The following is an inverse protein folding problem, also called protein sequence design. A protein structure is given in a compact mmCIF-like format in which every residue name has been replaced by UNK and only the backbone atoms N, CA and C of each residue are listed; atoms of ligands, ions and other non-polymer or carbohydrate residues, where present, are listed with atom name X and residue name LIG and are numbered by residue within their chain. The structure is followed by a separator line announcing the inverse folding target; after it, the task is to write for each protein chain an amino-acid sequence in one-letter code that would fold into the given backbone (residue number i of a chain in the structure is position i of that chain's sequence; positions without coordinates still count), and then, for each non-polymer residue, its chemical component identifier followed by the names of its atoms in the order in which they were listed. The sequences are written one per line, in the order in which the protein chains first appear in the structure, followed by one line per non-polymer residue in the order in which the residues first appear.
data_IF_484379182160
#
_entry.id   IF_484379182160
#
_cell.length_a   1.000
_cell.length_b   1.000
_cell.length_c   1.000
_cell.angle_alpha   90.00
_cell.angle_beta   90.00
_cell.angle_gamma   90.00
#
_symmetry.space_group_name_H-M   'P 1'
#
loop_
_entity.id
_entity.type
_entity.pdbx_description
1 polymer ?
#
# COMPACT_ATOMS: atom_id res chain seq x y z
N UNK A 1 14.19 -22.71 -3.75
CA UNK A 1 14.73 -21.16 -2.96
C UNK A 1 15.42 -20.82 -2.09
N UNK A 2 16.71 -20.22 -1.86
CA UNK A 2 17.42 -20.30 -0.46
C UNK A 2 16.23 -19.47 0.32
N UNK A 3 15.53 -19.75 1.21
CA UNK A 3 15.35 -19.23 2.44
C UNK A 3 15.35 -17.91 2.16
N UNK A 4 15.68 -16.43 2.42
CA UNK A 4 16.00 -15.62 2.84
C UNK A 4 16.30 -15.64 4.00
N UNK A 5 17.84 -15.51 4.20
CA UNK A 5 18.67 -15.70 5.84
C UNK A 5 17.73 -14.61 6.30
N UNK A 6 17.38 -14.82 8.06
CA UNK A 6 17.05 -14.02 9.01
C UNK A 6 17.81 -12.86 8.95
N UNK A 7 19.01 -12.51 8.69
CA UNK A 7 20.20 -11.26 8.41
C UNK A 7 19.29 -10.57 7.15
N UNK A 8 18.93 -11.00 5.87
CA UNK A 8 18.15 -10.65 5.23
C UNK A 8 16.86 -9.88 5.27
N UNK A 9 16.08 -10.22 5.83
CA UNK A 9 14.89 -9.95 6.45
C UNK A 9 14.65 -8.65 7.79
N UNK A 10 15.88 -8.94 8.57
CA UNK A 10 16.11 -8.10 9.54
C UNK A 10 16.97 -6.61 8.65
N UNK A 11 17.80 -6.85 7.85
CA UNK A 11 17.90 -5.78 7.25
C UNK A 11 16.98 -5.13 6.59
N UNK A 12 15.91 -5.90 6.00
CA UNK A 12 14.58 -5.22 5.02
C UNK A 12 14.56 -4.60 5.75
N UNK A 13 13.51 -5.06 7.03
CA UNK A 13 13.11 -4.46 8.25
C UNK A 13 13.67 -3.26 8.93
N UNK A 14 14.64 -2.86 9.09
CA UNK A 14 15.73 -1.97 9.66
C UNK A 14 15.41 -0.56 8.60
N UNK A 15 15.80 -0.99 7.06
CA UNK A 15 15.68 -0.54 6.00
C UNK A 15 14.49 0.66 5.78
N UNK A 16 13.32 -0.29 5.64
CA UNK A 16 11.83 0.31 5.19
C UNK A 16 11.58 0.76 6.60
N UNK A 17 11.67 0.39 8.02
CA UNK A 17 10.80 1.44 9.46
C UNK A 17 11.80 2.19 9.16
N UNK A 18 12.73 2.79 8.73
CA UNK A 18 13.71 4.14 8.45
C UNK A 18 12.95 4.30 7.32
N UNK A 19 13.12 4.26 6.36
CA UNK A 19 12.79 5.24 4.84
C UNK A 19 11.71 5.46 4.95
N UNK A 20 10.62 4.41 5.46
CA UNK A 20 9.15 4.75 4.85
C UNK A 20 8.62 6.20 5.99
N UNK A 21 8.77 5.87 7.20
CA UNK A 21 8.59 7.43 7.98
C UNK A 21 9.07 9.14 7.17
N UNK A 22 10.62 8.68 6.63
CA UNK A 22 11.83 9.92 6.18
C UNK A 22 10.71 10.10 4.91
N UNK A 23 10.35 8.88 4.04
CA UNK A 23 9.40 9.29 2.77
C UNK A 23 7.91 10.56 3.14
N UNK A 24 7.66 9.89 4.13
CA UNK A 24 6.28 10.49 4.50
C UNK A 24 6.70 11.92 5.01
N UNK A 25 7.86 12.08 5.73
CA UNK A 25 8.09 13.58 6.14
C UNK A 25 8.38 14.11 5.14
N UNK A 26 9.35 13.78 4.12
CA UNK A 26 9.55 14.60 2.60
C UNK A 26 8.55 14.93 2.35
N UNK A 27 7.60 14.05 1.88
CA UNK A 27 6.17 14.21 1.41
C UNK A 27 5.60 15.10 1.83
N UNK A 28 5.09 15.16 3.39
CA UNK A 28 4.74 16.11 3.64
C UNK A 28 5.59 17.81 3.47
N UNK A 29 6.50 17.47 3.42
CA UNK A 29 7.67 18.74 3.58
C UNK A 29 7.45 19.23 2.03
N UNK A 30 7.70 18.42 1.44
CA UNK A 30 7.43 19.02 -0.24
C UNK A 30 5.84 19.37 -0.39
N UNK A 31 5.32 18.83 -0.04
CA UNK A 31 3.79 19.35 0.00
C UNK A 31 3.22 20.08 -0.09
N UNK A 32 3.51 21.01 1.35
CA UNK A 32 3.37 22.23 2.08
C UNK A 32 3.40 23.61 1.61
N UNK A 33 4.30 23.44 0.70
CA UNK A 33 4.29 24.70 -0.36
C UNK A 33 3.22 24.87 -1.74
N UNK A 34 2.69 23.30 -1.86
CA UNK A 34 2.13 23.31 -2.96
C UNK A 34 0.75 23.21 -2.45
N UNK A 35 0.50 23.29 -1.37
CA UNK A 35 -0.98 23.67 -0.30
C UNK A 35 -0.98 25.25 -0.34
N UNK A 36 0.14 25.55 0.49
CA UNK A 36 0.11 27.18 0.38
C UNK A 36 -0.33 28.11 -1.13
N UNK A 37 0.51 27.31 -1.66
CA UNK A 37 0.84 27.83 -3.31
C UNK A 37 -0.83 27.91 -3.85
N UNK A 38 -1.00 26.55 -3.56
CA UNK A 38 -2.74 26.35 -4.42
C UNK A 38 -3.66 27.42 -3.83
N UNK A 39 -3.86 27.55 -2.73
CA UNK A 39 -4.81 28.55 -1.97
C UNK A 39 -4.51 30.24 -1.93
N UNK A 40 -3.11 30.21 -1.48
CA UNK A 40 -2.99 31.85 -2.13
C UNK A 40 -3.23 32.10 -3.40
N UNK A 41 -2.77 31.73 -4.15
CA UNK A 41 -2.32 32.47 -5.42
C UNK A 41 -3.19 31.19 -6.85
N UNK A 42 -4.18 30.94 -6.21
CA UNK A 42 -5.37 30.72 -6.80
C UNK A 42 -5.62 30.93 -8.65
N UNK A 43 -5.70 32.24 -8.64
CA UNK A 43 -6.08 33.31 -9.59
C UNK A 43 -5.23 33.73 -10.10
N UNK A 44 -3.94 33.88 -9.36
CA UNK A 44 -2.25 34.65 -10.20
C UNK A 44 -1.95 34.05 -11.21
N UNK A 45 -1.97 32.54 -11.43
CA UNK A 45 -1.11 31.40 -12.36
C UNK A 45 -0.13 30.72 -11.41
N UNK A 46 0.61 29.79 -11.68
CA UNK A 46 1.12 28.83 -10.23
C UNK A 46 2.58 29.06 -11.24
N UNK A 47 3.69 29.73 -10.14
CA UNK A 47 5.07 29.99 -10.39
C UNK A 47 5.51 28.50 -10.08
N UNK A 48 5.71 27.68 -11.62
CA UNK A 48 6.43 26.48 -11.16
C UNK A 48 7.77 26.52 -10.79
N UNK A 49 8.41 27.37 -11.41
CA UNK A 49 9.85 27.61 -11.09
C UNK A 49 10.06 27.82 -9.48
N UNK A 50 9.47 28.75 -8.59
CA UNK A 50 9.44 28.70 -7.05
C UNK A 50 8.91 27.28 -6.70
N UNK A 51 8.13 26.68 -7.33
CA UNK A 51 7.73 25.23 -6.91
C UNK A 51 8.98 23.76 -7.21
N UNK A 52 10.27 24.46 -7.75
CA UNK A 52 11.09 23.06 -8.50
C UNK A 52 11.66 22.48 -7.29
N UNK A 53 12.12 23.38 -6.06
CA UNK A 53 12.47 22.66 -4.94
C UNK A 53 11.70 22.16 -4.15
N UNK A 54 10.58 22.06 -3.85
CA UNK A 54 9.39 21.81 -3.34
C UNK A 54 9.18 20.22 -4.27
N UNK A 55 8.86 20.22 -5.62
CA UNK A 55 8.96 19.48 -6.44
C UNK A 55 9.61 18.30 -6.29
N UNK A 56 10.86 18.36 -6.51
CA UNK A 56 12.05 17.58 -5.79
C UNK A 56 12.23 17.22 -4.80
N UNK A 57 11.52 17.40 -3.86
CA UNK A 57 11.42 16.89 -2.82
C UNK A 57 10.38 15.78 -2.44
N UNK A 58 9.37 16.05 -3.34
CA UNK A 58 8.00 14.93 -3.45
C UNK A 58 8.53 14.00 -4.28
N UNK A 59 9.42 14.16 -5.11
CA UNK A 59 9.74 13.03 -6.23
C UNK A 59 10.59 12.60 -5.57
N UNK A 60 11.80 12.46 -4.35
CA UNK A 60 12.79 12.10 -3.85
C UNK A 60 11.94 10.98 -2.50
N UNK A 61 10.79 11.75 -2.22
CA UNK A 61 10.07 11.04 -1.34
C UNK A 61 9.37 9.95 -2.18
N UNK A 62 8.99 10.11 -3.11
CA UNK A 62 7.61 8.95 -4.22
C UNK A 62 9.07 7.89 -4.33
N UNK A 63 10.25 8.35 -4.88
CA UNK A 63 10.94 7.92 -4.82
C UNK A 63 11.73 6.43 -3.85
N UNK A 64 11.60 6.81 -2.36
CA UNK A 64 11.93 6.36 -1.44
C UNK A 64 10.97 4.96 -1.23
N UNK A 65 9.54 5.76 -1.10
CA UNK A 65 8.27 5.01 -1.14
C UNK A 65 8.25 3.76 -2.29
N UNK A 66 8.81 4.00 -3.32
CA UNK A 66 8.70 2.96 -4.42
C UNK A 66 10.06 2.01 -3.86
N UNK A 67 11.27 2.33 -3.41
CA UNK A 67 12.38 1.57 -2.94
C UNK A 67 11.67 0.97 -2.39
N UNK A 68 10.98 1.17 -0.92
CA UNK A 68 10.17 0.07 -0.13
C UNK A 68 9.38 -0.89 -0.64
N UNK A 69 8.59 -0.31 -1.56
CA UNK A 69 7.44 -0.93 -2.47
C UNK A 69 8.65 -2.47 -3.28
N UNK A 70 9.61 -2.07 -3.75
CA UNK A 70 10.93 -2.65 -4.25
C UNK A 70 11.23 -3.99 -3.55
N UNK A 71 11.53 -3.61 -2.54
CA UNK A 71 12.08 -4.53 -1.13
C UNK A 71 11.61 -6.07 -1.31
N UNK A 72 10.14 -5.47 -1.76
CA UNK A 72 8.87 -6.51 -0.97
C UNK A 72 9.26 -7.59 -2.61
N UNK A 73 9.91 -7.58 -3.30
CA UNK A 73 10.40 -8.79 -4.25
C UNK A 73 11.26 -9.61 -3.62
N UNK A 74 11.93 -9.10 -2.64
CA UNK A 74 13.23 -9.78 -1.89
C UNK A 74 12.54 -10.32 -0.69
N UNK A 75 11.76 -9.36 -0.05
CA UNK A 75 11.40 -9.99 1.16
C UNK A 75 9.75 -9.21 1.96
N UNK A 76 9.01 -9.60 1.84
CA UNK A 76 8.06 -9.11 2.48
C UNK A 76 7.82 -8.39 3.92
N UNK A 77 9.39 -8.75 4.67
CA UNK A 77 9.03 -8.72 5.92
C UNK A 77 8.75 -6.82 6.21
N UNK A 78 10.31 -6.02 5.60
CA UNK A 78 9.97 -5.02 5.58
C UNK A 78 8.86 -3.76 5.22
N UNK A 79 7.87 -4.41 4.41
CA UNK A 79 6.34 -3.54 4.33
C UNK A 79 5.45 -3.81 5.40
N UNK A 80 5.55 -5.46 5.67
CA UNK A 80 4.70 -5.61 6.93
C UNK A 80 4.80 -4.91 7.93
N UNK A 81 6.33 -5.12 7.91
CA UNK A 81 6.81 -3.87 9.69
C UNK A 81 6.42 -2.34 9.50
N UNK A 82 6.31 -1.84 8.26
CA UNK A 82 6.03 -0.25 8.01
C UNK A 82 4.46 -0.52 8.00
N UNK A 83 3.39 -1.57 7.63
CA UNK A 83 2.50 -1.53 8.11
C UNK A 83 2.29 -1.20 10.06
N UNK A 84 2.85 -1.97 10.47
CA UNK A 84 2.95 -2.26 11.78
C UNK A 84 3.09 -0.81 12.44
N UNK A 85 4.10 -0.38 11.64
CA UNK A 85 4.16 1.36 12.46
C UNK A 85 3.43 1.85 12.15
N UNK A 86 2.13 1.94 10.96
CA UNK A 86 0.88 2.79 11.38
C UNK A 86 0.14 2.78 12.48
N UNK A 87 0.52 1.60 13.22
CA UNK A 87 -0.52 1.94 14.77
C UNK A 87 -0.07 3.09 15.38
N UNK A 88 1.21 3.50 14.91
CA UNK A 88 1.33 4.58 16.09
C UNK A 88 0.56 6.31 15.16
N UNK A 89 0.57 6.49 13.59
CA UNK A 89 -0.31 7.55 13.35
C UNK A 89 -1.96 7.24 13.69
N UNK A 90 -2.18 6.11 13.67
CA UNK A 90 -3.52 5.34 14.19
C UNK A 90 -3.72 6.03 15.44
N UNK A 91 -2.94 5.49 16.40
CA UNK A 91 -3.54 5.50 18.08
C UNK A 91 -3.21 6.86 18.43
N UNK A 92 -2.57 8.17 17.72
CA UNK A 92 -2.78 9.86 17.49
C UNK A 92 -3.88 10.31 17.04
N UNK A 93 -4.36 9.76 15.49
CA UNK A 93 -5.35 9.97 14.91
C UNK A 93 -6.80 9.77 15.82
N UNK A 94 -6.89 8.57 16.62
CA UNK A 94 -7.76 8.17 17.38
C UNK A 94 -8.08 8.99 18.57
N UNK A 95 -6.63 9.18 19.12
CA UNK A 95 -7.23 10.27 20.44
C UNK A 95 -6.41 11.52 20.73
N UNK A 96 -7.25 12.87 20.08
CA UNK A 96 -6.63 14.22 20.09
C UNK A 96 -6.78 14.73 21.53
N UNK A 97 -6.80 13.79 22.93
CA UNK A 97 -6.52 14.06 23.68
C UNK A 97 -5.11 13.48 24.53
N UNK A 98 -4.53 12.72 24.03
CA UNK A 98 -2.95 12.27 24.14
C UNK A 98 -2.23 13.22 23.89
N UNK A 99 -2.64 14.35 22.77
CA UNK A 99 -1.59 15.45 21.77
C UNK A 99 -2.01 16.29 22.97
N UNK A 100 -2.81 16.43 23.47
CA UNK A 100 -3.47 17.88 24.54
C UNK A 100 -2.07 17.27 25.76
N UNK A 101 -2.36 16.16 26.28
CA UNK A 101 -1.55 15.50 27.28
C UNK A 101 -0.03 15.29 27.40
N UNK A 102 0.61 15.66 25.92
CA UNK A 102 1.64 15.74 26.03
C UNK A 102 2.38 17.05 25.23
N UNK A 103 1.31 18.06 24.91
CA UNK A 103 1.42 19.33 25.12
C UNK A 103 1.16 20.60 25.33
N UNK A 104 1.54 20.40 27.07
CA UNK A 104 0.76 21.62 27.99
C UNK A 104 1.96 23.16 27.55
N UNK A 105 2.28 23.03 26.29
CA UNK A 105 3.38 24.37 26.10
C UNK A 105 2.78 25.19 24.32
N UNK A 106 3.09 26.32 24.48
CA UNK A 106 2.39 27.25 23.84
C UNK A 106 3.11 26.82 22.25
N UNK A 107 1.70 26.68 21.32
CA UNK A 107 1.98 25.51 20.52
C UNK A 107 3.06 26.28 19.48
N UNK A 108 3.52 25.86 18.78
CA UNK A 108 4.54 25.60 17.40
C UNK A 108 3.09 25.55 16.30
N UNK A 109 3.43 26.56 14.95
CA UNK A 109 2.47 26.44 14.42
C UNK A 109 2.49 25.16 13.40
N UNK A 110 3.27 24.15 13.46
CA UNK A 110 3.38 22.51 13.49
C UNK A 110 2.05 21.72 12.97
N UNK A 111 1.03 22.13 14.16
CA UNK A 111 -0.36 21.54 14.40
C UNK A 111 -1.19 21.85 13.09
N UNK A 112 -0.81 22.46 12.10
CA UNK A 112 -1.68 22.64 10.96
C UNK A 112 -1.51 21.07 10.25
N UNK A 113 -0.56 20.03 11.05
CA UNK A 113 -0.19 19.34 10.62
C UNK A 113 -1.57 17.74 11.00
N UNK A 114 -2.41 18.15 11.02
CA UNK A 114 -3.36 16.99 11.39
C UNK A 114 -3.67 16.39 9.66
N UNK A 115 -3.70 17.18 8.96
CA UNK A 115 -3.31 16.18 7.58
C UNK A 115 -2.00 16.20 7.09
N UNK A 116 -0.62 15.90 7.95
CA UNK A 116 0.25 15.62 8.39
C UNK A 116 0.18 13.90 8.54
N UNK A 117 -0.77 13.95 9.66
CA UNK A 117 -0.96 12.61 10.24
C UNK A 117 -2.16 12.03 9.54
N UNK A 118 -2.67 12.83 8.85
CA UNK A 118 -3.53 11.45 7.48
C UNK A 118 -2.63 10.94 6.70
N UNK A 119 -1.82 11.02 5.93
CA UNK A 119 -0.23 10.60 5.20
C UNK A 119 -0.25 9.50 6.07
N UNK A 120 0.75 9.42 6.73
CA UNK A 120 0.61 8.28 7.33
C UNK A 120 -0.56 6.98 7.25
N UNK A 121 -1.64 7.42 7.79
CA UNK A 121 -2.53 6.71 8.16
C UNK A 121 -3.44 6.23 6.10
N UNK A 122 -3.20 7.03 4.95
CA UNK A 122 -3.48 6.82 3.61
C UNK A 122 -2.48 5.52 3.18
N UNK A 123 -0.92 5.78 3.71
CA UNK A 123 -0.38 4.89 2.82
C UNK A 123 0.66 4.10 3.87
N UNK A 124 0.55 4.19 4.74
CA UNK A 124 1.31 2.49 5.77
C UNK A 124 0.02 1.86 5.86
N UNK A 125 -0.80 1.60 5.86
CA UNK A 125 -1.43 0.77 6.57
C UNK A 125 -1.51 -0.25 4.73
N UNK A 126 -2.18 0.42 3.62
CA UNK A 126 -1.73 -0.21 2.52
C UNK A 126 -0.59 -0.65 1.95
N UNK A 127 0.69 -0.24 2.40
CA UNK A 127 1.83 -0.58 2.58
C UNK A 127 2.23 -2.30 3.41
N UNK A 128 1.77 -2.22 4.50
CA UNK A 128 1.84 -3.01 4.93
C UNK A 128 0.59 -4.56 4.52
N UNK A 129 -0.23 -4.31 3.89
CA UNK A 129 -0.79 -4.97 3.46
C UNK A 129 -0.60 -5.63 1.78
N UNK A 130 0.27 -4.45 1.01
CA UNK A 130 0.64 -4.70 0.07
C UNK A 130 1.97 -6.18 0.10
N UNK A 131 2.67 -6.29 1.68
CA UNK A 131 3.93 -6.60 1.85
C UNK A 131 3.08 -8.54 2.24
N UNK A 132 1.89 -8.42 3.11
CA UNK A 132 1.25 -9.35 3.34
C UNK A 132 0.66 -10.40 1.94
N UNK A 133 -0.24 -9.60 0.68
CA UNK A 133 -0.08 -9.99 -0.48
C UNK A 133 1.30 -10.56 -1.08
N UNK A 134 2.51 -10.12 -1.31
CA UNK A 134 3.17 -10.42 -1.56
C UNK A 134 4.00 -11.94 -1.04
N UNK A 135 3.52 -11.74 0.48
CA UNK A 135 4.22 -12.92 1.52
C UNK A 135 3.27 -14.29 0.91
N UNK A 136 1.70 -13.83 0.69
CA UNK A 136 0.73 -14.67 0.41
C UNK A 136 0.97 -15.43 -1.74
N UNK A 137 0.88 -14.43 -2.07
CA UNK A 137 1.51 -14.91 -3.94
C UNK A 137 3.02 -15.67 -3.68
N UNK A 138 3.70 -15.44 -2.83
CA UNK A 138 5.20 -16.43 -2.62
C UNK A 138 4.81 -17.66 -2.49
N UNK A 139 4.07 -17.90 -2.29
CA UNK A 139 3.53 -19.33 -1.50
C UNK A 139 2.31 -19.92 -2.37
N UNK A 140 1.46 -18.97 -2.96
CA UNK A 140 0.36 -19.89 -3.68
C UNK A 140 0.54 -18.79 -4.68
N UNK A 141 1.27 -19.08 -6.01
CA UNK A 141 1.38 -18.12 -7.03
C UNK A 141 0.13 -18.29 -8.30
N UNK A 142 -0.69 -19.76 -8.26
CA UNK A 142 -1.65 -19.54 -8.75
C UNK A 142 -2.99 -18.50 -8.73
N UNK A 143 -2.65 -18.35 -10.11
CA UNK A 143 -4.24 -17.22 -10.33
C UNK A 143 -5.59 -18.38 -10.03
N UNK A 144 -6.24 -17.36 -9.20
CA UNK A 144 -7.54 -17.67 -8.88
C UNK A 144 -8.57 -17.16 -10.13
N UNK A 145 -9.03 -18.77 -10.48
CA UNK A 145 -9.33 -18.21 -12.34
C UNK A 145 -10.17 -16.91 -12.67
N UNK A 146 -10.54 -16.78 -13.51
CA UNK A 146 -10.74 -15.54 -14.45
C UNK A 146 -12.03 -14.69 -14.02
N UNK A 147 -13.20 -15.44 -13.50
CA UNK A 147 -14.01 -15.10 -12.93
C UNK A 147 -13.42 -14.02 -11.50
N UNK A 148 -13.13 -14.84 -10.27
CA UNK A 148 -11.95 -14.25 -9.02
C UNK A 148 -11.14 -12.98 -9.52
N UNK A 149 -10.80 -12.92 -10.81
CA UNK A 149 -9.82 -11.95 -11.46
C UNK A 149 -10.74 -10.79 -11.72
N UNK A 150 -11.79 -10.91 -12.39
CA UNK A 150 -12.55 -9.69 -12.66
C UNK A 150 -13.10 -9.34 -11.18
N UNK A 151 -13.67 -10.29 -10.33
CA UNK A 151 -13.82 -9.61 -9.34
C UNK A 151 -13.32 -8.69 -7.96
N UNK A 152 -11.98 -8.97 -8.39
CA UNK A 152 -10.73 -8.44 -7.85
C UNK A 152 -10.46 -7.15 -8.55
N UNK A 153 -10.79 -6.60 -9.87
CA UNK A 153 -10.54 -5.67 -10.63
C UNK A 153 -11.53 -4.55 -10.54
N UNK A 154 -13.02 -5.21 -10.25
CA UNK A 154 -14.19 -4.62 -9.77
C UNK A 154 -14.59 -3.84 -8.40
N UNK A 155 -13.77 -4.83 -7.28
CA UNK A 155 -13.55 -4.70 -6.12
C UNK A 155 -12.63 -3.66 -5.86
N UNK A 156 -11.84 -3.86 -6.13
CA UNK A 156 -9.91 -3.20 -5.13
C UNK A 156 -10.58 -1.77 -5.54
N UNK A 157 -11.46 -1.37 -6.68
CA UNK A 157 -11.78 0.49 -7.15
C UNK A 157 -12.97 0.60 -5.85
N UNK A 158 -13.59 0.18 -5.90
CA UNK A 158 -14.77 0.37 -4.94
C UNK A 158 -14.13 0.34 -3.28
N UNK A 159 -13.58 -0.99 -3.08
CA UNK A 159 -13.51 -0.59 -1.30
C UNK A 159 -12.14 0.29 -1.29
N UNK A 160 -11.12 0.57 -1.89
CA UNK A 160 -10.02 1.78 -1.97
C UNK A 160 -10.90 2.64 -1.85
N UNK A 161 -11.79 3.31 -2.87
CA UNK A 161 -12.33 4.58 -2.86
C UNK A 161 -13.25 4.46 -1.20
N UNK A 162 -14.09 3.68 -1.34
CA UNK A 162 -14.53 3.95 -0.02
C UNK A 162 -13.97 4.18 0.61
N UNK A 163 -13.09 3.37 1.25
CA UNK A 163 -11.93 3.43 2.08
C UNK A 163 -11.19 4.74 2.44
N UNK A 164 -10.66 5.58 1.13
CA UNK A 164 -10.62 6.71 1.00
C UNK A 164 -11.09 7.73 1.38
N UNK A 165 -12.68 7.17 1.06
CA UNK A 165 -14.02 8.73 1.24
C UNK A 165 -13.79 8.30 3.03
N UNK A 166 -14.15 6.79 3.65
CA UNK A 166 -14.36 7.41 5.06
C UNK A 166 -13.34 7.99 5.70
N UNK A 167 -12.24 7.69 5.33
CA UNK A 167 -10.84 8.14 6.15
C UNK A 167 -10.62 9.59 6.03
N UNK A 168 -10.88 10.19 4.83
CA UNK A 168 -10.69 11.36 4.84
C UNK A 168 -11.87 12.56 5.28
N UNK A 169 -13.69 11.43 5.04
CA UNK A 169 -14.36 12.18 6.25
C UNK A 169 -13.88 12.23 7.35
N UNK A 170 -13.98 11.48 7.71
CA UNK A 170 -13.38 11.05 9.67
C UNK A 170 -12.35 12.36 9.94
N UNK A 171 -11.16 12.12 8.91
CA UNK A 171 -10.19 13.26 9.11
C UNK A 171 -10.34 14.76 9.44
N UNK A 172 -11.32 15.11 8.27
CA UNK A 172 -12.29 16.24 7.84
C UNK A 172 -13.23 16.78 8.79
N UNK A 173 -13.57 15.44 9.58
CA UNK A 173 -14.66 16.04 10.54
C UNK A 173 -14.18 16.43 11.97
N UNK A 174 -12.76 16.26 12.21
CA UNK A 174 -11.96 15.87 13.15
C UNK A 174 -11.40 17.46 13.30
N UNK A 175 -10.95 17.85 12.10
CA UNK A 175 -9.97 18.84 11.60
C UNK A 175 -10.92 19.99 11.74
N UNK A 176 -12.39 20.04 11.09
CA UNK A 176 -13.43 21.24 11.39
C UNK A 176 -13.99 21.39 12.67
N UNK A 177 -14.05 20.08 13.88
CA UNK A 177 -14.28 20.61 15.12
C UNK A 177 -13.30 21.43 15.38
N UNK A 178 -11.82 20.73 15.81
CA UNK A 178 -10.69 21.17 16.08
C UNK A 178 -10.69 23.06 15.57
N UNK A 179 -10.74 23.49 14.21
CA UNK A 179 -10.99 24.49 13.56
C UNK A 179 -11.84 25.58 14.36
N UNK A 180 -13.29 24.96 13.99
CA UNK A 180 -14.22 26.33 14.70
C UNK A 180 -14.72 25.98 15.93
N UNK A 181 -14.64 24.89 16.61
CA UNK A 181 -14.58 24.79 18.52
C UNK A 181 -13.52 24.76 18.92
N UNK A 182 -12.46 24.86 18.84
CA UNK A 182 -11.11 24.76 19.52
C UNK A 182 -10.98 23.53 20.23
N UNK A 183 -12.03 22.49 20.20
CA UNK A 183 -11.93 21.38 20.90
C UNK A 183 -11.41 20.10 20.24
N UNK A 184 -10.82 19.32 21.35
CA UNK A 184 -10.13 17.86 20.69
C UNK A 184 -11.01 17.00 21.09
N UNK A 185 -11.90 16.99 21.47
CA UNK A 185 -12.84 15.79 22.23
C UNK A 185 -12.66 14.61 21.38
N UNK A 186 -13.14 13.72 21.94
CA UNK A 186 -13.25 12.26 21.27
C UNK A 186 -14.67 11.44 20.22
N UNK A 187 -14.50 11.55 19.07
CA UNK A 187 -15.61 11.39 18.06
C UNK A 187 -16.03 10.26 17.92
N UNK A 188 -16.69 9.40 18.21
CA UNK A 188 -16.75 8.33 17.91
C UNK A 188 -17.50 7.67 16.55
N UNK A 189 -18.18 8.31 16.03
CA UNK A 189 -18.65 8.93 14.48
C UNK A 189 -17.50 8.75 13.59
N UNK A 190 -16.13 9.85 14.33
CA UNK A 190 -14.80 10.14 13.07
C UNK A 190 -13.87 8.91 13.23
N UNK A 191 -13.79 8.39 14.50
CA UNK A 191 -13.04 7.48 15.19
C UNK A 191 -13.82 5.80 14.28
N UNK A 192 -14.67 5.71 14.06
CA UNK A 192 -16.04 4.77 13.39
C UNK A 192 -14.99 4.88 11.79
N UNK A 193 -15.68 5.86 11.37
CA UNK A 193 -15.29 6.57 9.67
C UNK A 193 -14.11 5.47 9.36
N UNK A 194 -12.49 6.41 10.55
CA UNK A 194 -10.90 5.98 10.47
C UNK A 194 -11.57 4.56 10.30
N UNK A 195 -11.58 3.69 11.13
CA UNK A 195 -11.03 2.46 11.26
C UNK A 195 -11.56 1.93 10.41
N UNK A 196 -12.92 1.79 9.63
CA UNK A 196 -13.94 1.35 8.66
C UNK A 196 -13.05 1.43 7.21
N UNK A 197 -12.46 3.15 7.35
CA UNK A 197 -11.61 3.12 5.79
C UNK A 197 -10.50 2.49 5.98
N UNK A 198 -9.78 2.66 7.13
CA UNK A 198 -8.64 1.45 7.27
C UNK A 198 -8.41 0.35 6.74
N UNK A 199 -9.93 -0.16 7.39
CA UNK A 199 -10.41 -1.85 7.26
C UNK A 199 -10.34 -2.06 5.85
N UNK A 200 -11.54 -0.96 5.17
CA UNK A 200 -11.42 -1.00 3.64
C UNK A 200 -10.52 -0.54 2.72
N UNK A 201 -9.39 0.26 3.08
CA UNK A 201 -8.60 0.03 2.32
C UNK A 201 -7.54 -1.17 1.97
N UNK A 202 -7.39 -1.69 3.32
CA UNK A 202 -6.89 -3.10 3.55
C UNK A 202 -7.38 -4.11 3.10
N UNK A 203 -8.73 -4.38 3.09
CA UNK A 203 -9.64 -5.05 1.98
C UNK A 203 -9.15 -5.01 0.89
N UNK A 204 -9.31 -3.84 0.23
CA UNK A 204 -8.77 -3.14 -1.37
C UNK A 204 -7.75 -3.63 -1.60
N UNK A 205 -6.45 -3.50 -1.03
CA UNK A 205 -5.18 -4.11 -1.44
C UNK A 205 -5.35 -5.80 -1.39
N UNK A 206 -6.19 -6.29 -0.01
CA UNK A 206 -6.20 -7.02 0.00
C UNK A 206 -6.56 -8.66 -1.42
N UNK A 207 -7.66 -7.40 -1.77
CA UNK A 207 -8.40 -8.22 -3.29
C UNK A 207 -7.38 -8.37 -4.84
N UNK A 208 -6.25 -7.72 -4.28
CA UNK A 208 -4.99 -7.64 -5.67
C UNK A 208 -4.58 -9.17 -5.72
N UNK A 209 -4.59 -9.94 -4.72
CA UNK A 209 -3.86 -11.15 -4.53
C UNK A 209 -4.59 -11.89 -5.71
N UNK A 210 -5.98 -11.80 -5.97
CA UNK A 210 -7.05 -11.78 -7.39
C UNK A 210 -6.41 -11.87 -8.53
N UNK A 211 -6.17 -10.81 -8.81
CA UNK A 211 -5.58 -9.83 -9.96
C UNK A 211 -4.87 -9.02 -9.47
N UNK A 212 -3.76 -9.61 -10.48
CA UNK A 212 -2.57 -8.04 -10.18
C UNK A 212 -2.37 -6.59 -10.91
N UNK A 213 -3.38 -6.80 -11.66
CA UNK A 213 -4.19 -5.53 -12.36
C UNK A 213 -5.21 -4.63 -11.47
N UNK A 214 -5.43 -5.21 -10.30
CA UNK A 214 -6.52 -4.51 -9.49
C UNK A 214 -6.38 -2.87 -9.01
N UNK A 215 -4.84 -2.59 -9.11
CA UNK A 215 -4.45 -1.41 -8.69
C UNK A 215 -4.43 -0.25 -9.98
N UNK A 216 -4.65 -1.01 -10.87
CA UNK A 216 -3.84 0.05 -12.09
C UNK A 216 -5.35 0.99 -12.30
N UNK A 217 -6.34 0.49 -12.22
CA UNK A 217 -7.47 1.44 -12.32
C UNK A 217 -7.52 2.78 -11.25
N UNK A 218 -7.32 2.35 -9.63
CA UNK A 218 -6.91 2.91 -8.67
C UNK A 218 -6.10 4.46 -8.57
N UNK A 219 -4.98 3.66 -9.68
CA UNK A 219 -3.88 4.46 -9.50
C UNK A 219 -4.27 5.43 -10.78
N UNK A 220 -4.21 5.24 -11.72
CA UNK A 220 -4.79 5.79 -12.80
C UNK A 220 -5.99 7.20 -12.47
N UNK A 221 -7.44 6.64 -11.55
CA UNK A 221 -8.27 7.39 -11.25
C UNK A 221 -6.91 8.38 -10.01
N UNK A 222 -6.34 8.06 -9.52
CA UNK A 222 -5.96 9.10 -8.46
C UNK A 222 -4.74 9.94 -9.20
N UNK A 223 -4.44 9.62 -10.23
CA UNK A 223 -3.39 10.60 -10.84
C UNK A 223 -4.58 11.72 -11.99
N UNK A 224 -5.41 11.05 -12.40
CA UNK A 224 -6.53 11.82 -13.03
C UNK A 224 -7.24 12.69 -11.84
N UNK A 225 -7.65 12.41 -10.64
CA UNK A 225 -8.31 13.29 -9.32
C UNK A 225 -7.28 14.51 -8.93
N UNK A 226 -5.92 13.71 -8.25
CA UNK A 226 -5.17 14.91 -8.58
C UNK A 226 -4.53 16.17 -9.23
N UNK A 227 -4.52 15.85 -10.85
CA UNK A 227 -4.60 16.56 -11.57
C UNK A 227 -5.51 17.58 -11.79
N UNK A 228 -6.51 17.34 -11.61
CA UNK A 228 -7.64 17.97 -11.28
C UNK A 228 -8.15 19.26 -10.64
N UNK A 229 -7.37 18.44 -9.18
CA UNK A 229 -6.90 19.04 -8.10
C UNK A 229 -5.83 20.40 -8.00
N UNK A 230 -4.99 19.84 -8.74
CA UNK A 230 -3.76 21.25 -8.76
C UNK A 230 -4.18 22.14 -9.94
N UNK A 231 -5.68 22.28 -10.59
CA UNK A 231 -5.77 22.79 -11.43
C UNK A 231 -6.89 23.85 -10.36
N UNK A 232 -7.10 24.77 -9.83
CA UNK A 232 -8.44 25.34 -9.31
C UNK A 232 -9.22 26.14 -9.76
N UNK A 233 -9.02 26.02 -11.28
CA UNK A 233 -10.09 26.63 -12.44
C UNK A 233 -10.93 25.25 -12.91
N UNK A 234 -10.29 24.48 -13.34
CA UNK A 234 -11.12 23.24 -13.27
C UNK A 234 -11.74 22.29 -12.05
N UNK A 235 -11.03 22.32 -10.99
CA UNK A 235 -11.48 21.32 -10.18
C UNK A 235 -12.43 21.59 -8.81
N UNK A 236 -13.11 23.71 -9.20
CA UNK A 236 -13.97 24.40 -7.99
C UNK A 236 -15.03 24.28 -8.41
N UNK A 237 -15.31 23.75 -9.55
CA UNK A 237 -16.99 22.83 -9.81
C UNK A 237 -17.32 21.64 -9.58
N UNK A 238 -16.32 20.81 -9.38
CA UNK A 238 -16.59 19.23 -8.31
C UNK A 238 -15.94 19.30 -6.68
N UNK A 239 -15.33 20.47 -6.44
CA UNK A 239 -15.46 20.65 -5.16
C UNK A 239 -16.38 21.00 -4.37
N UNK A 240 -17.65 22.10 -5.25
CA UNK A 240 -18.90 22.35 -4.73
C UNK A 240 -19.92 21.35 -4.27
N UNK A 241 -19.59 20.13 -4.88
CA UNK A 241 -20.35 19.20 -4.70
C UNK A 241 -19.82 17.71 -3.31
N UNK A 242 -18.94 18.02 -3.11
CA UNK A 242 -18.57 17.26 -1.74
C UNK A 242 -18.92 17.87 -0.96
N UNK A 243 -19.15 17.43 0.44
CA UNK A 243 -19.82 17.56 1.61
C UNK A 243 -18.18 18.38 2.59
N UNK A 244 -18.85 19.25 2.96
CA UNK A 244 -17.92 20.14 4.07
C UNK A 244 -16.39 19.24 4.48
N UNK A 245 -16.63 18.15 5.30
CA UNK A 245 -15.85 17.54 5.53
C UNK A 245 -14.69 16.93 4.84
N UNK A 246 -15.13 16.34 3.60
CA UNK A 246 -13.98 16.09 2.18
C UNK A 246 -13.42 17.25 1.57
N UNK A 247 -13.89 18.42 1.62
CA UNK A 247 -13.71 19.11 0.87
C UNK A 247 -13.00 20.10 1.54
N UNK A 248 -12.48 20.11 3.36
CA UNK A 248 -11.22 20.13 3.62
C UNK A 248 -10.29 19.69 3.70
N UNK A 249 -10.34 18.16 3.57
CA UNK A 249 -9.12 17.43 4.16
C UNK A 249 -8.91 16.73 2.99
N UNK A 250 -9.67 16.25 1.09
CA UNK A 250 -9.36 15.79 0.15
C UNK A 250 -8.43 16.76 -0.51
N UNK A 251 -8.43 17.98 -1.15
CA UNK A 251 -7.43 18.71 -1.28
C UNK A 251 -6.39 19.12 -1.00
N UNK A 252 -6.23 19.01 -0.11
CA UNK A 252 -5.27 19.39 1.03
C UNK A 252 -4.46 17.98 1.49
N UNK A 253 -4.88 16.59 1.59
CA UNK A 253 -4.40 15.51 1.19
C UNK A 253 -3.51 14.99 0.13
N UNK A 254 -4.31 15.32 -1.31
CA UNK A 254 -3.69 15.62 -2.58
C UNK A 254 -3.11 16.71 -3.14
N UNK A 255 -3.04 17.64 -2.48
CA UNK A 255 -1.87 18.89 -2.78
C UNK A 255 -0.32 18.29 -1.94
N UNK A 256 -0.80 17.73 -0.62
CA UNK A 256 0.55 16.79 0.34
C UNK A 256 1.68 16.03 -0.94
N UNK A 257 0.69 15.62 -1.65
CA UNK A 257 1.33 14.65 -2.58
C UNK A 257 0.97 12.93 -2.76
N UNK A 258 -0.28 13.01 -1.62
CA UNK A 258 -0.97 11.57 -1.12
C UNK A 258 -1.16 11.06 -2.17
N UNK A 259 -1.88 11.26 -3.30
CA UNK A 259 -2.30 10.93 -4.44
C UNK A 259 -1.61 10.20 -5.38
N UNK A 260 -0.37 10.95 -5.68
CA UNK A 260 0.30 11.06 -6.66
C UNK A 260 1.49 9.37 -5.81
N UNK A 261 1.85 9.47 -4.48
CA UNK A 261 2.42 8.34 -3.93
C UNK A 261 2.01 7.32 -4.24
N UNK A 262 0.49 7.37 -3.70
CA UNK A 262 -0.62 6.16 -3.47
C UNK A 262 -0.54 5.49 -5.03
N UNK A 263 -0.52 6.03 -6.13
CA UNK A 263 -0.80 6.08 -7.63
C UNK A 263 0.50 5.29 -7.83
N UNK A 264 1.73 5.81 -7.66
CA UNK A 264 3.35 5.71 -7.88
C UNK A 264 3.58 4.11 -7.39
N UNK A 265 2.77 3.99 -6.27
CA UNK A 265 3.03 3.10 -4.98
C UNK A 265 2.11 1.87 -5.63
N UNK A 266 0.86 1.80 -5.98
CA UNK A 266 0.19 1.63 -6.84
C UNK A 266 0.82 0.59 -8.03
N UNK A 267 1.16 1.19 -8.75
CA UNK A 267 1.60 0.91 -9.71
C UNK A 267 3.00 -0.48 -10.18
N UNK A 268 4.19 0.69 -9.23
CA UNK A 268 5.10 -0.22 -8.37
C UNK A 268 4.91 -1.55 -7.88
N UNK A 269 3.82 -1.37 -7.03
CA UNK A 269 3.36 -3.10 -6.61
C UNK A 269 2.68 -3.60 -7.27
N UNK A 270 2.00 -3.76 -8.40
CA UNK A 270 1.70 -4.73 -9.69
C UNK A 270 2.37 -4.82 -10.40
N UNK A 271 4.00 -4.25 -10.46
CA UNK A 271 4.90 -4.65 -11.27
C UNK A 271 5.87 -5.91 -10.23
N UNK A 272 5.56 -5.79 -8.56
CA UNK A 272 6.31 -6.62 -8.05
C UNK A 272 5.49 -7.75 -7.98
N UNK A 273 4.28 -7.47 -7.91
CA UNK A 273 3.13 -8.63 -8.04
C UNK A 273 3.48 -9.73 -9.34
N UNK A 274 3.77 -9.20 -10.41
CA UNK A 274 3.79 -9.87 -11.78
C UNK A 274 5.27 -10.61 -11.64
N UNK A 275 6.43 -10.22 -11.19
CA UNK A 275 7.39 -10.22 -10.58
C UNK A 275 7.30 -11.47 -10.12
N UNK A 276 7.27 -10.79 -8.91
CA UNK A 276 6.99 -12.31 -8.01
C UNK A 276 6.27 -13.81 -8.50
N UNK A 277 5.15 -13.22 -9.25
CA UNK A 277 4.31 -14.56 -9.91
C UNK A 277 5.40 -15.13 -11.15
N UNK A 278 5.67 -14.54 -12.01
CA UNK A 278 6.99 -14.86 -12.88
C UNK A 278 8.03 -15.86 -12.17
N UNK A 279 8.82 -15.37 -11.24
CA UNK A 279 9.81 -15.92 -10.62
C UNK A 279 9.59 -17.28 -9.97
N UNK A 280 7.69 -17.40 -9.27
CA UNK A 280 7.31 -18.71 -8.83
C UNK A 280 7.06 -19.17 -9.99
N UNK A 281 7.16 -19.25 -11.06
CA UNK A 281 6.43 -20.28 -12.02
C UNK A 281 7.93 -20.78 -12.74
N UNK A 282 8.75 -19.99 -12.33
CA UNK A 282 10.03 -20.34 -13.30
C UNK A 282 10.79 -20.93 -12.11
N UNK A 283 10.49 -21.26 -10.82
CA UNK A 283 10.74 -21.94 -10.17
C UNK A 283 9.89 -23.28 -10.23
N UNK A 284 10.91 -24.20 -10.73
CA UNK A 284 10.08 -25.83 -10.96
C UNK A 284 9.58 -26.45 -9.52
N UNK A 285 8.23 -26.34 -9.28
CA UNK A 285 8.09 -26.92 -8.23
C UNK A 285 8.83 -28.16 -8.07
N UNK A 286 9.57 -28.03 -6.53
CA UNK A 286 10.37 -29.60 -6.09
C UNK A 286 9.54 -30.60 -6.23
N UNK A 287 9.73 -31.56 -7.13
CA UNK A 287 9.10 -32.76 -7.18
C UNK A 287 8.95 -33.36 -5.95
N UNK A 288 8.87 -33.37 -4.86
CA UNK A 288 8.99 -33.62 -3.61
C UNK A 288 8.34 -33.35 -2.54
N UNK A 289 7.67 -32.47 -2.93
CA UNK A 289 5.64 -32.57 -1.69
C UNK A 289 5.26 -33.70 -2.16
N UNK A 290 4.66 -35.13 -1.15
CA UNK A 290 3.87 -35.62 -1.56
C UNK A 290 2.84 -35.65 -0.39
N UNK A 291 2.54 -34.40 -0.24
CA UNK A 291 1.68 -34.01 0.65
C UNK A 291 0.46 -32.90 -0.18
N UNK A 292 0.88 -32.76 -1.30
CA UNK A 292 0.04 -31.59 -2.20
C UNK A 292 -0.22 -32.35 -3.44
N UNK A 293 -0.82 -34.12 -3.75
CA UNK A 293 -2.06 -34.43 -4.55
C UNK A 293 -2.83 -34.11 -4.22
N UNK A 294 -3.54 -33.44 -5.39
CA UNK A 294 -4.76 -33.45 -5.23
C UNK A 294 -5.62 -34.67 -6.06
N UNK A 295 -6.70 -35.19 -4.67
CA UNK A 295 -7.16 -36.38 -5.35
C UNK A 295 -7.87 -35.81 -6.44
N UNK A 296 -7.87 -36.84 -7.63
CA UNK A 296 -8.96 -36.59 -8.83
C UNK A 296 -8.04 -36.35 -10.25
N UNK A 297 -7.41 -37.25 -10.55
CA UNK A 297 -7.12 -37.35 -12.35
C UNK A 297 -5.86 -38.40 -12.68
N UNK A 298 -5.94 -39.25 -12.17
CA UNK A 298 -4.71 -40.36 -13.42
C UNK A 298 -5.57 -40.63 -14.78
N UNK A 299 -4.98 -39.89 -15.69
CA UNK A 299 -4.58 -40.57 -17.04
C UNK A 299 -3.64 -41.44 -16.62
N UNK A 300 -3.74 -43.06 -16.73
CA UNK A 300 -3.08 -43.93 -17.11
C UNK A 300 -1.95 -43.48 -18.12
N UNK A 301 -0.77 -43.28 -18.06
CA UNK A 301 0.33 -43.03 -19.38
C UNK A 301 1.45 -43.75 -18.54
N UNK A 302 1.07 -45.08 -18.92
CA UNK A 302 2.35 -46.02 -19.02
C UNK A 302 2.70 -46.08 -20.48
N UNK A 303 3.85 -45.71 -21.29
CA UNK A 303 5.05 -46.60 -21.16
C UNK A 303 6.64 -45.90 -21.01
N UNK A 304 7.62 -46.62 -21.94
CA UNK A 304 7.77 -48.13 -21.03
C UNK A 304 9.47 -47.91 -20.61
N UNK A 305 9.62 -48.63 -19.38
CA UNK A 305 11.29 -49.08 -19.23
C UNK A 305 12.21 -49.88 -19.84
N UNK A 306 13.17 -49.80 -20.34
CA UNK A 306 13.93 -51.17 -21.22
C UNK A 306 13.98 -52.07 -20.52
N UNK A 307 13.77 -53.36 -20.81
CA UNK A 307 14.07 -54.96 -19.82
C UNK A 307 15.53 -54.81 -19.37
N UNK A 308 15.31 -54.57 -18.48
CA UNK A 308 16.82 -55.17 -17.75
C UNK A 308 17.70 -56.42 -18.28
N UNK A 309 18.38 -56.36 -18.45
CA UNK A 309 19.18 -57.88 -18.29
C UNK A 309 19.60 -58.33 -17.01
N UNK A 310 19.25 -59.32 -16.44
CA UNK A 310 19.34 -59.82 -15.54
C UNK A 310 20.74 -60.52 -15.86
N UNK A 311 21.95 -60.51 -14.86
CA UNK A 311 23.18 -61.55 -14.65
C UNK A 311 22.45 -62.83 -14.18
N UNK A 312 23.44 -63.92 -14.92
CA UNK A 312 22.54 -65.48 -14.59
C UNK A 312 23.93 -65.72 -13.24
N UNK A 313 22.71 -65.93 -12.37
CA UNK A 313 23.49 -66.78 -11.20
C UNK A 313 24.04 -67.44 -11.29
N UNK A 314 25.03 -67.82 -10.43
CA UNK A 314 26.51 -68.59 -10.25
C UNK A 314 25.92 -69.68 -9.29
N UNK A 315 26.07 -71.06 -9.80
CA UNK A 315 25.72 -72.15 -9.07
C UNK A 315 26.73 -72.38 -7.44
N UNK A 316 26.54 -72.44 -6.57
CA UNK A 316 27.54 -72.74 -5.21
C UNK A 316 27.61 -73.81 -5.41
N UNK A 317 29.08 -74.18 -5.03
CA UNK A 317 29.38 -75.77 -4.83
C UNK A 317 28.81 -76.53 -4.19
N UNK A 318 28.59 -78.02 -4.21
CA UNK A 318 28.39 -78.82 -3.02
C UNK A 318 29.60 -78.63 -1.72
N UNK A 319 29.13 -78.83 -0.62
CA UNK A 319 30.17 -79.15 0.48
C UNK A 319 30.14 -80.83 0.61
N UNK A 320 31.20 -81.50 0.71
CA UNK A 320 31.14 -82.97 0.97
C UNK A 320 32.47 -82.54 1.70
#
# INVERSE_FOLDING_TARGET
MRRSSLLARLITILVDVVLAPLAIGLLATGGTPWLAGAFQYAGSGVDLAALAGPILVQALAIALLVIVVLTAIWSSAGLIAVGLLSIVPLTVALSPSLLLSVYRAPLPREWLDALSYGLPLLLLPPLGMMGVVAAIVRRRPEPRGAALGAVGILLAPVLLAGGAWLLLWGIGRGMLLAMQQFRFDILPDAIGAVLLGVLLLLAGVGTTRWSPFALLLPAVALIAVTAVVAFPTAGFSVYGMLPREMFTALPAVLLLGAGVAAAVVFLAFTAVLLRVRAQSRRSPARLDDPRSAPYGAYPQQTPPYPPGQYPPATPYPPTS
#
